data_IF_266493212505
#
_entry.id   IF_266493212505
#
_cell.length_a   1.000
_cell.length_b   1.000
_cell.length_c   1.000
_cell.angle_alpha   90.00
_cell.angle_beta   90.00
_cell.angle_gamma   90.00
#
_symmetry.space_group_name_H-M   'P 1'
#
loop_
_entity.id
_entity.type
_entity.pdbx_description
1 polymer ?
#
# COMPACT_ATOMS: atom_id res chain seq x y z
N UNK A 1 8.07 15.43 -80.25
CA UNK A 1 8.81 15.40 -79.02
C UNK A 1 7.75 16.35 -77.99
N UNK A 2 6.95 15.41 -77.17
CA UNK A 2 7.01 14.04 -76.03
C UNK A 2 6.05 13.44 -75.99
N UNK A 3 6.51 11.95 -75.76
CA UNK A 3 5.62 10.74 -76.03
C UNK A 3 4.99 10.80 -75.18
N UNK A 4 3.60 10.03 -75.39
CA UNK A 4 3.35 9.04 -74.64
C UNK A 4 2.63 8.55 -73.40
N UNK A 5 1.65 7.46 -73.10
CA UNK A 5 0.74 6.86 -73.85
C UNK A 5 -0.62 6.77 -72.45
N UNK A 6 -1.51 6.61 -72.98
CA UNK A 6 -2.57 5.99 -73.12
C UNK A 6 -2.86 4.77 -71.80
N UNK A 7 -3.85 4.61 -71.09
CA UNK A 7 -5.02 4.04 -71.92
C UNK A 7 -6.01 3.71 -70.76
N UNK A 8 -7.79 4.39 -70.29
CA UNK A 8 -8.89 3.83 -70.69
C UNK A 8 -8.84 2.30 -70.05
N UNK A 9 -10.13 2.13 -69.45
CA UNK A 9 -11.29 1.37 -69.68
C UNK A 9 -11.89 1.59 -68.35
N UNK A 10 -13.83 2.27 -68.87
CA UNK A 10 -14.85 1.70 -69.67
C UNK A 10 -15.49 0.30 -68.46
N UNK A 11 -16.66 0.94 -67.89
CA UNK A 11 -18.03 0.21 -67.78
C UNK A 11 -17.69 -1.07 -67.60
N UNK A 12 -18.96 -1.34 -66.49
CA UNK A 12 -20.36 -0.81 -65.50
C UNK A 12 -20.99 -1.97 -65.70
N UNK A 13 -22.06 -1.37 -64.64
CA UNK A 13 -22.93 -2.26 -64.80
C UNK A 13 -23.48 -3.45 -63.47
N UNK A 14 -24.85 -3.35 -62.80
CA UNK A 14 -25.85 -3.91 -62.46
C UNK A 14 -26.09 -4.36 -60.70
N UNK A 15 -27.12 -3.23 -60.32
CA UNK A 15 -28.52 -4.17 -59.84
C UNK A 15 -28.63 -3.58 -58.12
N UNK A 16 -29.98 -3.21 -58.16
CA UNK A 16 -30.98 -3.01 -56.87
C UNK A 16 -30.71 -3.92 -56.05
N UNK A 17 -31.01 -3.95 -54.66
CA UNK A 17 -32.22 -4.50 -53.71
C UNK A 17 -32.14 -3.04 -52.59
N UNK A 18 -33.05 -2.41 -52.20
CA UNK A 18 -33.44 -1.89 -51.10
C UNK A 18 -33.40 -2.71 -49.85
N UNK A 19 -33.04 -2.81 -48.41
CA UNK A 19 -33.73 -2.93 -47.48
C UNK A 19 -33.53 -1.63 -46.43
N UNK A 20 -34.73 -1.22 -45.98
CA UNK A 20 -34.58 -0.10 -44.95
C UNK A 20 -34.61 -0.80 -43.76
N UNK A 21 -33.81 -1.06 -42.94
CA UNK A 21 -33.97 -1.69 -41.64
C UNK A 21 -34.02 -0.59 -40.52
N UNK A 22 -35.23 -0.17 -39.93
CA UNK A 22 -35.14 0.95 -38.79
C UNK A 22 -34.07 0.60 -37.86
N UNK A 23 -32.75 1.33 -37.44
CA UNK A 23 -32.34 1.58 -36.68
C UNK A 23 -32.33 2.34 -35.74
N UNK A 24 -33.47 1.66 -34.93
CA UNK A 24 -34.32 1.81 -33.59
C UNK A 24 -32.78 2.32 -32.44
N UNK A 25 -32.78 3.20 -32.60
CA UNK A 25 -31.48 3.51 -31.32
C UNK A 25 -32.24 2.98 -29.85
N UNK A 26 -31.99 2.08 -29.74
CA UNK A 26 -31.43 1.97 -28.43
C UNK A 26 -30.18 1.31 -27.96
N UNK A 27 -29.31 2.35 -28.31
CA UNK A 27 -27.65 1.89 -27.85
C UNK A 27 -27.59 2.56 -26.35
N UNK A 28 -27.86 1.43 -25.32
CA UNK A 28 -27.63 1.14 -24.42
C UNK A 28 -26.60 0.85 -24.11
N UNK A 29 -25.19 1.70 -23.74
CA UNK A 29 -24.37 1.42 -23.81
C UNK A 29 -23.93 -0.32 -22.80
N UNK A 30 -23.23 -0.62 -24.06
CA UNK A 30 -23.00 -2.60 -23.53
C UNK A 30 -21.80 -1.30 -22.08
N UNK A 31 -22.29 -1.51 -21.34
CA UNK A 31 -21.17 -1.92 -20.19
C UNK A 31 -20.89 -3.10 -20.29
N UNK A 32 -19.92 -3.65 -20.55
CA UNK A 32 -19.43 -4.72 -20.67
C UNK A 32 -18.95 -5.30 -19.23
N UNK A 33 -19.74 -5.64 -18.76
CA UNK A 33 -19.36 -6.11 -17.09
C UNK A 33 -18.68 -7.27 -17.52
N UNK A 34 -17.38 -7.34 -16.84
CA UNK A 34 -16.70 -8.96 -17.09
C UNK A 34 -16.94 -9.97 -15.97
N UNK A 35 -17.24 -10.59 -16.82
CA UNK A 35 -18.12 -11.88 -16.06
C UNK A 35 -17.16 -12.77 -15.36
N UNK A 36 -17.56 -13.76 -14.83
CA UNK A 36 -16.72 -14.95 -14.03
C UNK A 36 -16.37 -15.66 -15.07
N UNK A 37 -17.11 -16.21 -16.47
CA UNK A 37 -16.54 -16.82 -17.68
C UNK A 37 -15.69 -16.05 -18.34
N UNK A 38 -15.18 -14.41 -18.74
CA UNK A 38 -14.30 -14.11 -19.08
C UNK A 38 -13.21 -14.31 -17.84
N UNK A 39 -13.03 -14.08 -16.97
CA UNK A 39 -11.96 -14.06 -15.65
C UNK A 39 -11.48 -15.54 -16.08
N UNK A 40 -12.19 -16.73 -15.73
CA UNK A 40 -11.73 -18.00 -15.86
C UNK A 40 -11.43 -18.46 -17.67
N UNK A 41 -12.00 -17.93 -18.98
CA UNK A 41 -11.50 -17.95 -19.70
C UNK A 41 -9.77 -17.59 -19.69
N UNK A 42 -9.78 -16.23 -19.77
CA UNK A 42 -8.21 -15.35 -19.52
C UNK A 42 -7.60 -16.57 -18.62
N UNK A 43 -7.83 -16.93 -17.63
CA UNK A 43 -7.09 -17.41 -16.85
C UNK A 43 -6.47 -18.62 -17.22
N UNK A 44 -7.16 -19.49 -18.09
CA UNK A 44 -7.53 -21.04 -18.74
C UNK A 44 -6.05 -20.69 -19.76
N UNK A 45 -6.57 -19.49 -20.55
CA UNK A 45 -5.30 -19.07 -21.39
C UNK A 45 -3.69 -18.49 -21.32
N UNK A 46 -4.24 -18.13 -20.26
CA UNK A 46 -2.86 -17.48 -19.26
C UNK A 46 -1.96 -18.92 -18.33
N UNK A 47 -0.55 -18.59 -18.45
CA UNK A 47 0.53 -19.35 -17.50
C UNK A 47 0.19 -19.39 -16.43
N UNK A 48 -0.55 -18.19 -15.70
CA UNK A 48 -0.70 -18.11 -14.48
C UNK A 48 -1.70 -17.35 -13.94
N UNK A 49 -2.33 -17.37 -13.32
CA UNK A 49 -3.88 -16.12 -12.28
C UNK A 49 -3.35 -14.84 -12.52
N UNK A 50 -1.96 -14.75 -12.00
CA UNK A 50 -1.73 -13.38 -11.55
C UNK A 50 -1.51 -12.59 -12.91
N UNK A 51 -1.14 -13.03 -14.19
CA UNK A 51 -0.89 -13.12 -15.36
C UNK A 51 -2.22 -12.53 -16.22
N UNK A 52 -3.25 -13.34 -15.89
CA UNK A 52 -4.16 -13.30 -16.26
C UNK A 52 -4.93 -11.66 -15.52
N UNK A 53 -4.92 -11.56 -14.12
CA UNK A 53 -5.18 -10.78 -13.69
C UNK A 53 -4.77 -9.41 -13.99
N UNK A 54 -3.31 -9.46 -13.89
CA UNK A 54 -2.65 -7.92 -14.57
C UNK A 54 -3.23 -7.71 -15.98
N UNK A 55 -2.91 -8.86 -17.08
CA UNK A 55 -3.83 -8.55 -18.05
C UNK A 55 -5.35 -7.85 -18.46
N UNK A 56 -5.91 -8.23 -17.30
CA UNK A 56 -7.10 -8.04 -17.41
C UNK A 56 -6.47 -5.94 -17.28
N UNK A 57 -6.75 -6.12 -15.69
CA UNK A 57 -6.75 -4.99 -15.06
C UNK A 57 -5.71 -3.88 -16.08
N UNK A 58 -4.92 -4.02 -16.40
CA UNK A 58 -4.03 -3.16 -17.17
C UNK A 58 -5.02 -2.84 -18.87
N UNK A 59 -5.78 -3.65 -19.15
CA UNK A 59 -7.03 -3.17 -20.34
C UNK A 59 -7.74 -2.74 -20.14
N UNK A 60 -8.34 -2.93 -19.19
CA UNK A 60 -10.02 -2.55 -18.04
C UNK A 60 -9.85 -2.08 -16.82
N UNK A 61 -8.77 -0.83 -16.38
CA UNK A 61 -8.93 -0.44 -14.75
C UNK A 61 -10.31 -0.25 -14.71
N UNK A 62 -10.89 0.43 -14.77
CA UNK A 62 -12.42 0.62 -14.04
C UNK A 62 -12.87 -0.23 -13.63
N UNK A 63 -12.97 -1.60 -14.24
CA UNK A 63 -13.44 -2.73 -13.33
C UNK A 63 -12.49 -3.83 -12.39
N UNK A 64 -11.47 -3.05 -12.34
CA UNK A 64 -9.70 -4.13 -11.55
C UNK A 64 -10.59 -4.70 -9.97
N UNK A 65 -11.46 -3.82 -9.53
CA UNK A 65 -11.93 -4.23 -8.07
C UNK A 65 -13.08 -5.56 -8.43
N UNK A 66 -13.47 -5.40 -9.39
CA UNK A 66 -14.65 -6.78 -9.31
C UNK A 66 -14.05 -7.62 -10.34
N UNK A 67 -12.64 -7.53 -11.18
CA UNK A 67 -12.17 -8.40 -11.42
C UNK A 67 -11.36 -9.46 -10.01
N UNK A 68 -10.84 -8.90 -9.32
CA UNK A 68 -10.40 -9.07 -8.25
C UNK A 68 -11.24 -9.83 -7.58
N UNK A 69 -12.82 -8.99 -6.89
CA UNK A 69 -13.33 -10.08 -6.27
C UNK A 69 -14.01 -11.33 -6.72
N UNK A 70 -13.99 -11.17 -8.00
CA UNK A 70 -14.34 -12.48 -9.20
C UNK A 70 -13.32 -13.41 -9.16
N UNK A 71 -11.86 -12.92 -9.34
CA UNK A 71 -10.83 -13.70 -9.17
C UNK A 71 -10.52 -14.08 -7.50
N UNK A 72 -10.98 -13.79 -6.65
CA UNK A 72 -10.89 -14.11 -5.23
C UNK A 72 -11.77 -15.19 -4.86
N UNK A 73 -13.09 -14.88 -5.36
CA UNK A 73 -14.42 -16.24 -5.41
C UNK A 73 -13.68 -16.94 -6.17
N UNK A 74 -13.37 -17.46 -6.97
CA UNK A 74 -13.13 -18.71 -8.48
C UNK A 74 -12.04 -19.28 -7.79
N UNK A 75 -10.57 -18.47 -6.82
CA UNK A 75 -9.78 -18.86 -6.60
C UNK A 75 -8.68 -18.67 -5.41
N UNK A 76 -9.63 -18.55 -4.09
CA UNK A 76 -9.25 -18.09 -3.19
C UNK A 76 -8.35 -18.21 -2.35
N UNK A 77 -8.04 -19.46 -2.40
CA UNK A 77 -6.20 -20.34 -2.13
C UNK A 77 -4.94 -19.96 -3.08
N UNK A 78 -5.71 -19.22 -4.13
CA UNK A 78 -4.39 -17.99 -4.78
C UNK A 78 -4.47 -16.46 -4.85
N UNK A 79 -5.12 -15.67 -3.42
CA UNK A 79 -5.57 -14.78 -3.08
C UNK A 79 -3.99 -14.00 -3.08
N UNK A 80 -3.04 -14.01 -2.50
CA UNK A 80 -1.75 -13.88 -2.53
C UNK A 80 -1.08 -13.41 -4.13
N UNK A 81 -1.42 -14.50 -5.11
CA UNK A 81 -1.18 -14.40 -6.83
C UNK A 81 -1.96 -12.89 -7.29
N UNK A 82 -3.30 -13.10 -6.75
CA UNK A 82 -3.89 -12.56 -7.32
C UNK A 82 -4.21 -10.56 -6.99
N UNK A 83 -3.63 -10.80 -5.10
CA UNK A 83 -3.76 -9.48 -4.91
C UNK A 83 -2.35 -8.35 -5.79
N UNK A 84 -1.40 -9.21 -5.33
CA UNK A 84 0.48 -8.63 -6.20
C UNK A 84 -0.19 -8.61 -7.58
N UNK A 85 -0.70 -9.07 -8.19
CA UNK A 85 -1.06 -8.73 -9.42
C UNK A 85 -2.06 -7.89 -9.95
N UNK A 86 -3.19 -7.51 -9.42
CA UNK A 86 -4.07 -6.82 -9.33
C UNK A 86 -3.56 -4.94 -8.78
N UNK A 87 -2.48 -4.99 -7.39
CA UNK A 87 -1.60 -3.82 -6.70
C UNK A 87 -0.58 -3.15 -7.59
N UNK A 88 0.50 -4.71 -8.68
CA UNK A 88 1.20 -4.54 -9.42
C UNK A 88 0.66 -3.73 -10.65
N UNK A 89 -0.95 -4.04 -11.02
CA UNK A 89 -1.13 -3.14 -12.36
C UNK A 89 -1.86 -2.04 -12.37
N UNK A 90 -2.41 -1.65 -11.07
CA UNK A 90 -3.18 -0.82 -10.51
C UNK A 90 -2.83 -0.23 -8.81
N UNK A 91 -1.85 0.29 -8.98
CA UNK A 91 -1.14 0.77 -7.50
C UNK A 91 -2.27 1.57 -6.57
N UNK A 92 -2.67 2.43 -7.60
CA UNK A 92 -3.57 3.58 -7.18
C UNK A 92 -5.09 2.27 -6.25
N UNK A 93 -5.45 1.81 -6.62
CA UNK A 93 -6.58 0.73 -5.84
C UNK A 93 -5.95 -0.20 -5.04
N UNK A 94 -4.55 0.27 -4.11
CA UNK A 94 -4.34 -0.46 -3.17
C UNK A 94 -5.11 -1.15 -1.66
N UNK A 95 -5.85 0.39 -1.36
CA UNK A 95 -6.54 0.36 -0.30
C UNK A 95 -7.92 -0.25 -0.60
N UNK A 96 -8.29 0.04 -1.78
CA UNK A 96 -9.65 -1.02 -2.05
C UNK A 96 -9.34 -2.46 -2.48
N UNK A 97 -8.57 -2.86 -3.03
CA UNK A 97 -8.54 -4.59 -2.94
C UNK A 97 -7.83 -5.00 -1.61
N UNK A 98 -6.99 -4.50 -0.17
CA UNK A 98 -6.72 -4.54 0.56
C UNK A 98 -7.85 -5.16 1.49
N UNK A 99 -9.24 -3.54 1.30
CA UNK A 99 -10.42 -3.64 2.16
C UNK A 99 -11.26 -5.03 1.37
N UNK A 100 -10.97 -5.23 0.42
CA UNK A 100 -12.32 -6.20 -0.79
C UNK A 100 -11.27 -7.86 0.27
N UNK A 101 -10.19 -7.87 0.11
CA UNK A 101 -9.64 -8.78 0.75
C UNK A 101 -9.74 -9.15 1.80
N UNK A 102 -9.81 -8.31 2.97
CA UNK A 102 -10.18 -8.55 4.40
C UNK A 102 -11.14 -8.72 4.57
N UNK A 103 -12.21 -8.16 3.96
CA UNK A 103 -13.85 -8.21 4.27
C UNK A 103 -14.29 -9.93 3.86
N UNK A 104 -13.80 -10.17 2.53
CA UNK A 104 -13.82 -11.76 2.42
C UNK A 104 -13.45 -12.69 3.21
N UNK A 105 -12.66 -12.41 4.00
CA UNK A 105 -11.96 -13.19 5.08
C UNK A 105 -10.98 -14.51 4.71
N UNK A 106 -10.23 -14.12 3.52
CA UNK A 106 -9.93 -15.29 2.65
C UNK A 106 -8.32 -15.87 3.19
N UNK A 107 -7.90 -14.72 4.12
CA UNK A 107 -6.67 -14.75 4.70
C UNK A 107 -6.71 -14.39 5.82
N UNK A 108 -5.46 -14.78 6.20
CA UNK A 108 -5.19 -13.50 8.00
C UNK A 108 -4.65 -12.48 7.41
N UNK A 109 -5.30 -10.89 8.53
CA UNK A 109 -4.81 -9.72 8.18
C UNK A 109 -3.22 -9.41 7.52
N UNK A 110 -2.29 -10.19 8.50
CA UNK A 110 -0.70 -10.23 8.62
C UNK A 110 -0.42 -10.71 6.96
N UNK A 111 -1.67 -11.79 6.11
CA UNK A 111 -0.63 -12.34 5.46
C UNK A 111 -0.85 -11.51 3.76
N UNK A 112 -2.24 -10.68 4.39
CA UNK A 112 -2.72 -9.55 2.93
C UNK A 112 -2.10 -8.43 3.14
N UNK A 113 -1.74 -8.06 4.20
CA UNK A 113 -0.44 -6.91 4.37
C UNK A 113 0.60 -6.98 4.13
N UNK A 114 1.72 -8.09 4.42
CA UNK A 114 2.51 -8.42 3.98
C UNK A 114 2.91 -8.58 2.29
N UNK A 115 1.08 -9.38 1.92
CA UNK A 115 1.24 -9.38 0.46
C UNK A 115 0.82 -8.02 -0.59
N UNK A 116 0.54 -7.06 0.21
CA UNK A 116 -0.05 -6.23 -0.53
C UNK A 116 1.44 -4.97 -0.48
N UNK A 117 2.34 -4.96 0.61
CA UNK A 117 3.51 -4.30 1.02
C UNK A 117 4.49 -4.60 -0.29
N UNK A 118 4.64 -5.71 -0.13
CA UNK A 118 5.99 -6.46 -1.01
C UNK A 118 5.25 -6.43 -2.31
N UNK A 119 3.71 -5.91 -2.97
CA UNK A 119 3.77 -5.83 -4.45
C UNK A 119 3.85 -3.96 -4.99
N UNK A 120 3.62 -3.32 -3.86
CA UNK A 120 3.93 -2.20 -3.97
C UNK A 120 4.33 -1.68 -2.96
N UNK A 121 5.80 -1.22 -2.44
CA UNK A 121 6.04 -0.67 -1.12
C UNK A 121 5.69 0.75 -1.49
N UNK A 122 5.69 1.49 -2.35
CA UNK A 122 5.87 3.20 -2.12
C UNK A 122 4.19 3.60 -2.23
N UNK A 123 3.48 2.45 -1.54
CA UNK A 123 1.69 3.33 -1.28
C UNK A 123 1.20 2.01 0.24
N UNK A 124 2.30 1.78 1.13
CA UNK A 124 2.00 1.10 2.31
C UNK A 124 1.39 2.04 3.02
N UNK A 125 1.26 3.19 3.08
CA UNK A 125 0.26 4.03 4.04
C UNK A 125 -1.52 3.57 3.42
N UNK A 126 -1.43 3.53 2.31
CA UNK A 126 -2.53 3.26 1.63
C UNK A 126 -3.28 1.59 2.59
N UNK A 127 -2.18 0.40 2.85
CA UNK A 127 -2.33 -0.89 3.02
C UNK A 127 -2.24 -0.72 4.60
N UNK A 128 -1.67 0.37 5.23
CA UNK A 128 -2.06 0.20 6.95
C UNK A 128 -3.27 0.74 7.25
N UNK A 129 -3.47 1.73 6.39
CA UNK A 129 -4.59 2.49 6.46
C UNK A 129 -6.15 1.52 6.02
N UNK A 130 -5.91 0.73 5.49
CA UNK A 130 -7.49 -0.26 4.65
C UNK A 130 -6.90 -0.99 5.67
N UNK A 131 -6.02 -1.61 6.47
CA UNK A 131 -5.90 -2.91 7.15
C UNK A 131 -6.55 -2.36 8.52
N UNK A 132 -6.13 -1.23 9.10
CA UNK A 132 -6.27 -0.81 10.31
C UNK A 132 -7.94 -0.14 10.60
N UNK A 133 -8.45 -0.11 9.34
CA UNK A 133 -9.85 0.35 9.39
C UNK A 133 -10.42 -0.53 9.46
N UNK A 134 -10.28 -2.11 8.58
CA UNK A 134 -10.90 -3.17 8.20
C UNK A 134 -10.77 -4.23 9.20
N UNK A 135 -9.94 -4.04 10.47
CA UNK A 135 -9.51 -4.72 11.32
C UNK A 135 -8.22 -4.20 12.28
N UNK A 136 -9.31 -2.97 13.22
CA UNK A 136 -9.10 -2.61 14.02
C UNK A 136 -8.17 -2.71 15.22
N UNK A 137 -8.92 -4.14 15.85
CA UNK A 137 -8.25 -4.92 16.81
C UNK A 137 -7.34 -5.60 16.14
N UNK A 138 -6.49 -5.71 15.22
CA UNK A 138 -5.36 -6.35 14.68
C UNK A 138 -4.60 -5.13 14.25
N UNK A 139 -4.55 -3.82 14.88
CA UNK A 139 -3.63 -2.67 14.74
C UNK A 139 -1.82 -2.98 15.07
N UNK A 140 -1.78 -3.57 16.14
CA UNK A 140 -0.28 -3.92 16.22
C UNK A 140 0.30 -5.20 15.17
N UNK A 141 -0.25 -5.93 14.83
CA UNK A 141 0.13 -6.86 13.88
C UNK A 141 -0.07 -5.93 12.44
N UNK A 142 -1.06 -4.86 12.63
CA UNK A 142 -0.16 -4.52 11.60
C UNK A 142 0.65 -3.13 11.16
N UNK A 143 0.67 -2.83 12.26
CA UNK A 143 2.02 -1.99 12.61
C UNK A 143 3.29 -3.27 12.48
N UNK A 144 3.06 -3.82 13.03
CA UNK A 144 4.36 -5.11 13.50
C UNK A 144 4.79 -5.56 12.07
N UNK A 145 3.99 -6.12 10.98
CA UNK A 145 4.08 -6.42 9.47
C UNK A 145 4.51 -5.86 8.46
N UNK A 146 3.85 -4.43 9.00
CA UNK A 146 4.38 -3.12 7.64
C UNK A 146 5.96 -2.82 8.43
N UNK A 147 5.99 -2.33 9.68
CA UNK A 147 7.71 -2.31 9.38
C UNK A 147 8.51 -3.57 9.41
N UNK A 148 8.30 -4.41 9.76
CA UNK A 148 9.43 -5.61 9.15
C UNK A 148 8.93 -5.86 7.23
N UNK A 149 8.01 -5.95 7.34
CA UNK A 149 8.29 -6.04 5.58
C UNK A 149 8.77 -4.70 5.01
N UNK A 150 8.44 -3.38 5.29
CA UNK A 150 8.76 -2.28 4.75
C UNK A 150 9.53 -1.52 5.76
N UNK A 151 10.80 -1.73 5.70
CA UNK A 151 11.23 -0.76 7.76
C UNK A 151 11.59 0.39 6.56
N UNK A 152 12.18 0.91 5.55
CA UNK A 152 12.16 2.11 4.99
C UNK A 152 11.30 3.37 4.75
N UNK A 153 10.01 2.57 4.86
CA UNK A 153 9.03 3.17 4.89
C UNK A 153 8.11 3.42 6.49
N UNK A 154 9.06 3.33 7.61
CA UNK A 154 8.64 3.49 8.39
C UNK A 154 7.62 4.40 9.58
N UNK A 155 8.68 5.68 9.07
CA UNK A 155 8.50 7.02 9.70
C UNK A 155 7.19 7.32 9.00
N UNK A 156 6.72 6.85 7.45
CA UNK A 156 5.50 7.03 6.90
C UNK A 156 4.13 5.78 7.38
N UNK A 157 4.77 4.92 8.33
CA UNK A 157 3.85 4.13 8.82
C UNK A 157 2.99 4.30 9.64
N UNK A 158 4.40 4.72 10.91
CA UNK A 158 3.63 5.13 12.38
C UNK A 158 3.21 6.57 12.37
N UNK A 159 3.43 7.31 11.05
CA UNK A 159 2.74 8.45 11.03
C UNK A 159 1.17 8.08 10.18
N UNK A 160 0.79 7.93 9.62
CA UNK A 160 0.18 7.32 8.98
C UNK A 160 -0.90 6.96 10.27
N UNK A 161 -0.45 6.11 10.94
CA UNK A 161 -1.12 4.87 11.85
C UNK A 161 -1.82 5.96 12.73
N UNK A 162 -0.34 6.65 13.46
CA UNK A 162 -0.67 7.48 14.69
C UNK A 162 -1.87 8.81 14.42
N UNK A 163 -1.64 9.71 13.17
CA UNK A 163 -2.51 10.32 12.94
C UNK A 163 -4.20 9.54 13.08
N UNK A 164 -4.52 8.53 12.31
CA UNK A 164 -5.80 7.92 12.68
C UNK A 164 -6.25 7.23 13.53
N UNK A 165 -5.48 6.89 14.36
CA UNK A 165 -4.81 6.34 15.75
C UNK A 165 -4.77 6.98 16.80
N UNK A 166 -4.87 8.70 17.05
CA UNK A 166 -3.50 9.44 17.88
C UNK A 166 -3.95 8.68 19.22
N UNK A 167 -4.74 8.43 20.20
CA UNK A 167 -4.80 7.55 21.45
C UNK A 167 -4.21 5.96 21.63
N UNK A 168 -3.58 5.95 20.15
CA UNK A 168 -3.16 4.25 19.93
C UNK A 168 -1.71 4.74 20.04
N UNK A 169 -0.86 5.66 19.92
CA UNK A 169 0.48 6.53 19.46
C UNK A 169 1.55 5.98 19.89
N UNK A 170 1.24 5.21 21.57
CA UNK A 170 2.23 5.12 22.64
C UNK A 170 2.41 3.53 22.30
N UNK A 171 1.62 2.61 21.44
CA UNK A 171 1.42 1.38 21.04
C UNK A 171 2.08 1.16 19.96
N UNK A 172 1.67 1.93 19.14
CA UNK A 172 1.97 1.58 17.54
C UNK A 172 3.74 1.94 17.18
N UNK A 173 4.26 3.38 18.33
CA UNK A 173 5.70 3.26 18.60
C UNK A 173 6.35 2.30 19.04
N UNK A 174 5.30 2.00 20.14
CA UNK A 174 6.54 0.59 21.21
C UNK A 174 6.23 -0.72 19.77
N UNK A 175 5.07 -0.91 19.21
CA UNK A 175 5.17 -2.15 18.53
C UNK A 175 6.28 -2.43 17.25
N UNK A 176 6.48 -1.15 16.89
CA UNK A 176 7.16 -0.39 15.41
C UNK A 176 8.60 -0.47 16.02
N UNK A 177 9.37 -0.24 16.72
CA UNK A 177 10.68 -0.06 17.95
C UNK A 177 10.86 -1.04 18.06
N UNK A 178 9.81 -2.14 19.02
CA UNK A 178 10.27 -3.54 19.33
C UNK A 178 10.56 -4.29 17.85
N UNK A 179 9.92 -3.92 17.21
CA UNK A 179 9.87 -4.78 15.89
C UNK A 179 10.97 -4.91 15.17
N UNK A 180 11.53 -3.38 14.70
CA UNK A 180 12.82 -2.98 14.26
C UNK A 180 13.51 -1.88 14.88
N UNK A 181 14.24 -2.17 16.06
CA UNK A 181 14.75 -1.10 16.34
C UNK A 181 15.26 -0.17 16.00
N UNK A 182 15.89 -0.13 15.00
CA UNK A 182 16.92 1.02 14.00
C UNK A 182 15.94 1.82 13.17
N UNK A 183 14.51 1.50 13.40
CA UNK A 183 13.68 2.25 12.63
C UNK A 183 13.06 3.61 13.90
N UNK A 184 13.80 3.16 15.16
CA UNK A 184 13.43 4.41 16.47
C UNK A 184 13.63 5.71 15.93
N UNK A 185 14.92 6.30 15.14
CA UNK A 185 15.08 7.15 14.86
C UNK A 185 14.24 8.13 13.90
N UNK A 186 13.90 7.08 12.97
CA UNK A 186 13.12 7.65 11.26
C UNK A 186 11.54 7.79 12.38
N UNK A 187 10.89 6.99 13.10
CA UNK A 187 9.76 7.19 14.19
C UNK A 187 9.81 8.58 14.83
N UNK A 188 10.88 8.92 15.72
CA UNK A 188 10.81 9.95 16.14
C UNK A 188 11.19 11.22 15.65
N UNK A 189 11.46 11.31 14.49
CA UNK A 189 11.73 12.47 13.35
C UNK A 189 10.67 12.72 13.13
N UNK A 190 9.80 11.59 12.37
CA UNK A 190 8.32 11.56 11.61
C UNK A 190 7.80 12.23 12.69
N UNK A 191 7.14 11.97 13.58
CA UNK A 191 6.52 11.97 14.68
C UNK A 191 6.74 13.26 15.23
N UNK A 192 7.87 14.19 15.25
CA UNK A 192 8.20 15.34 16.42
C UNK A 192 8.03 16.23 15.71
N UNK A 193 7.97 16.21 13.92
CA UNK A 193 7.54 16.74 12.92
C UNK A 193 6.22 16.77 12.75
N UNK A 194 5.28 15.89 13.27
CA UNK A 194 3.42 16.00 12.99
C UNK A 194 3.27 16.43 14.23
N UNK A 195 3.71 15.90 15.48
CA UNK A 195 3.17 15.92 16.62
C UNK A 195 4.17 16.68 17.53
N UNK A 196 5.08 17.97 17.98
CA UNK A 196 5.92 18.60 18.17
C UNK A 196 5.13 18.63 19.56
N UNK A 197 4.34 18.72 20.19
CA UNK A 197 3.38 18.75 21.44
C UNK A 197 3.53 17.28 22.34
N UNK A 198 4.10 16.37 21.41
CA UNK A 198 4.00 14.70 22.33
C UNK A 198 5.52 14.33 22.29
N UNK A 199 6.61 15.29 22.41
CA UNK A 199 7.84 15.01 22.32
C UNK A 199 7.96 14.02 23.60
N UNK A 200 7.80 14.51 24.67
CA UNK A 200 8.08 13.54 26.00
C UNK A 200 7.75 12.26 25.81
N UNK A 201 6.48 12.13 25.02
CA UNK A 201 5.63 10.46 25.32
C UNK A 201 6.49 9.70 24.12
N UNK A 202 6.64 10.44 23.10
CA UNK A 202 7.67 10.31 21.54
C UNK A 202 8.82 9.32 21.77
N UNK A 203 9.85 10.32 22.38
CA UNK A 203 11.28 10.19 22.90
C UNK A 203 11.27 9.26 23.82
N UNK A 204 10.25 9.46 25.10
CA UNK A 204 10.73 8.41 26.04
C UNK A 204 10.11 7.06 25.96
N UNK A 205 9.11 6.76 25.14
CA UNK A 205 8.78 5.53 24.45
C UNK A 205 9.45 4.83 23.13
N UNK A 206 10.17 5.31 22.33
CA UNK A 206 11.40 5.06 21.85
C UNK A 206 12.51 4.67 22.18
N UNK A 207 13.03 5.76 22.87
CA UNK A 207 14.15 5.52 23.93
C UNK A 207 13.87 3.86 25.14
N UNK A 208 12.72 3.82 25.31
CA UNK A 208 12.27 2.55 26.28
C UNK A 208 12.47 1.31 25.71
N UNK A 209 11.96 1.28 24.23
CA UNK A 209 11.89 -0.02 23.90
C UNK A 209 13.22 -0.18 22.43
N UNK A 210 14.38 0.69 22.82
CA UNK A 210 15.26 0.73 22.42
C UNK A 210 16.27 0.24 23.59
N UNK A 211 16.26 0.18 24.82
CA UNK A 211 17.61 -0.34 25.81
C UNK A 211 17.27 -1.73 25.16
N UNK A 212 19.10 -2.08 25.38
CA UNK A 212 20.13 -2.65 25.11
C UNK A 212 20.53 -2.68 23.57
N UNK A 213 19.67 -1.31 22.71
CA UNK A 213 20.42 -1.22 21.42
C UNK A 213 20.88 0.12 21.38
N UNK A 214 22.79 0.33 21.59
CA UNK A 214 23.39 1.56 21.89
C UNK A 214 23.24 2.19 20.66
N UNK A 215 23.17 2.09 19.90
CA UNK A 215 23.51 2.49 18.18
C UNK A 215 22.22 3.29 18.26
N UNK A 216 21.04 2.64 18.39
CA UNK A 216 19.58 2.88 18.14
C UNK A 216 19.14 4.28 19.33
N UNK A 217 19.81 3.87 20.28
CA UNK A 217 19.35 4.78 21.42
C UNK A 217 20.52 6.18 21.11
N UNK A 218 21.61 6.16 20.74
CA UNK A 218 22.15 7.29 20.16
C UNK A 218 21.71 8.47 19.41
N UNK A 219 21.06 7.66 18.07
CA UNK A 219 20.83 7.71 16.90
C UNK A 219 18.78 8.76 17.30
N UNK A 220 18.51 7.78 18.38
CA UNK A 220 17.04 8.83 18.80
C UNK A 220 17.35 9.76 19.20
N UNK A 221 18.47 10.25 20.04
CA UNK A 221 18.96 10.70 21.07
C UNK A 221 19.15 12.16 19.89
N UNK A 222 20.14 12.24 19.18
CA UNK A 222 20.63 12.69 18.01
C UNK A 222 19.31 13.55 17.06
N UNK A 223 18.41 12.42 16.98
CA UNK A 223 17.51 13.40 16.39
C UNK A 223 16.40 14.05 16.66
N UNK A 224 16.62 13.42 18.31
CA UNK A 224 15.42 14.32 19.29
C UNK A 224 15.81 15.75 19.15
N UNK A 225 17.63 16.34 19.28
CA UNK A 225 18.11 17.10 19.59
C UNK A 225 17.86 17.83 18.38
N UNK A 226 17.93 17.05 16.96
CA UNK A 226 17.73 17.63 16.10
C UNK A 226 16.45 18.46 15.21
N UNK A 227 15.58 17.80 15.92
CA UNK A 227 14.06 18.23 16.05
C UNK A 227 13.66 19.14 17.07
N UNK A 228 14.82 19.40 17.84
CA UNK A 228 14.40 20.46 18.61
C UNK A 228 14.12 21.07 19.93
N UNK A 229 14.32 19.09 20.98
CA UNK A 229 14.03 18.92 22.00
C UNK A 229 15.43 19.61 22.46
N UNK A 230 15.42 19.95 23.82
CA UNK A 230 16.60 20.46 24.51
C UNK A 230 17.23 19.39 25.21
N UNK A 231 18.39 19.56 25.43
CA UNK A 231 19.38 18.23 25.77
C UNK A 231 18.89 18.55 27.51
N UNK A 232 18.17 19.56 28.36
CA UNK A 232 17.41 18.97 29.83
C UNK A 232 16.17 18.03 29.85
N UNK A 233 15.52 18.64 28.87
CA UNK A 233 14.38 17.78 28.54
C UNK A 233 14.66 16.72 28.16
N UNK A 234 15.74 16.49 27.08
CA UNK A 234 15.94 14.75 26.52
C UNK A 234 16.63 14.00 27.56
N UNK A 235 17.34 14.83 28.53
CA UNK A 235 17.87 14.40 30.00
C UNK A 235 16.85 13.58 30.53
N UNK A 236 15.81 14.02 30.85
CA UNK A 236 14.38 13.94 31.65
C UNK A 236 13.58 12.71 31.06
N UNK A 237 13.69 12.87 29.72
CA UNK A 237 12.97 11.93 28.79
C UNK A 237 13.64 10.07 28.82
N UNK A 238 15.12 10.67 28.62
CA UNK A 238 15.84 9.11 29.06
C UNK A 238 15.90 8.57 30.06
N UNK A 239 15.73 9.16 31.38
CA UNK A 239 15.60 8.67 32.86
C UNK A 239 14.29 8.28 32.56
N UNK A 240 13.21 8.70 32.21
CA UNK A 240 11.96 8.62 32.55
C UNK A 240 11.85 7.02 31.44
N UNK A 241 12.61 7.20 30.60
CA UNK A 241 12.50 5.82 29.57
C UNK A 241 13.58 4.49 30.67
N UNK A 242 14.49 4.69 31.56
CA UNK A 242 15.10 4.30 32.19
C UNK A 242 16.61 3.84 31.73
N UNK A 243 17.43 5.21 30.88
CA UNK A 243 18.37 5.00 30.40
C UNK A 243 19.66 4.93 31.66
N UNK A 244 20.59 4.44 30.94
CA UNK A 244 22.15 4.00 32.38
C UNK A 244 22.32 5.74 31.89
N UNK A 245 23.42 5.91 33.14
CA UNK A 245 24.09 7.31 33.20
C UNK A 245 24.98 7.39 32.03
N UNK A 246 25.70 6.53 31.48
CA UNK A 246 26.10 6.47 29.94
C UNK A 246 25.72 7.06 28.76
N UNK A 247 23.83 6.47 28.96
CA UNK A 247 22.93 7.39 27.83
C UNK A 247 22.84 9.05 28.62
N UNK A 248 22.74 9.34 29.62
CA UNK A 248 22.57 10.75 30.35
C UNK A 248 24.07 11.51 30.06
N UNK A 249 25.22 10.86 30.31
CA UNK A 249 26.30 11.48 29.77
C UNK A 249 26.22 11.99 28.34
N UNK A 250 25.97 11.13 27.62
CA UNK A 250 26.16 11.66 26.22
C UNK A 250 24.75 12.41 26.01
N UNK A 251 23.34 12.65 26.14
CA UNK A 251 22.85 13.71 26.15
C UNK A 251 23.70 15.22 26.79
N UNK A 252 24.15 15.37 27.97
CA UNK A 252 24.43 16.03 28.51
C UNK A 252 26.46 16.89 27.62
N UNK A 253 26.83 16.17 26.67
CA UNK A 253 27.92 16.28 25.63
C UNK A 253 27.23 17.13 24.37
N UNK A 254 26.60 17.65 24.25
CA UNK A 254 25.63 17.46 23.09
C UNK A 254 25.45 19.07 22.91
#
# INVERSE_FOLDING_TARGET
MKKFICVAITIGAFCHQAYAINVNGDDKKKETQLTAAFVQKQVSQSMSIGRAIKSIISHYPREAITVVDTALDLYPEKYKEIIHAAISAEPALTGEVVTLALEKGISSCSSIVETAINAEPSYVDFVVRAAAYSTPEELDDIVRIAVETEPDSADNIVQTLSRSHPNEMVEIIKTAVSAVPFVGEYVVDALLASFPDEAEQVVTTALRESIGEQESMRRIMATAINAGVSPDELAKYAKNAGASEEHLAFVESQ
#
